data_IF_046154581105
#
_entry.id   IF_046154581105
#
_cell.length_a   1.000
_cell.length_b   1.000
_cell.length_c   1.000
_cell.angle_alpha   90.00
_cell.angle_beta   90.00
_cell.angle_gamma   90.00
#
_symmetry.space_group_name_H-M   'P 1'
#
loop_
_entity.id
_entity.type
_entity.pdbx_description
1 polymer ?
#
# COMPACT_ATOMS: atom_id res chain seq x y z
N UNK A 1 -10.07 19.73 29.39
CA UNK A 1 -10.94 20.32 30.37
C UNK A 1 -10.93 18.41 31.20
N UNK A 2 -10.03 18.74 32.25
CA UNK A 2 -10.39 17.57 32.93
C UNK A 2 -10.91 18.29 34.25
N UNK A 3 -12.05 17.22 34.49
CA UNK A 3 -12.82 17.30 35.69
C UNK A 3 -12.32 16.68 37.00
N UNK A 4 -12.33 17.90 37.76
CA UNK A 4 -11.76 17.40 39.50
C UNK A 4 -12.62 16.44 40.39
N UNK A 5 -12.17 15.45 39.86
CA UNK A 5 -13.19 14.39 41.00
C UNK A 5 -11.69 14.12 42.49
N UNK A 6 -12.67 14.83 43.75
CA UNK A 6 -12.36 15.01 44.67
C UNK A 6 -11.46 14.17 45.54
N UNK A 7 -11.63 12.78 45.09
CA UNK A 7 -10.93 11.35 45.67
C UNK A 7 -9.88 10.57 44.83
N UNK A 8 -9.23 11.35 43.48
CA UNK A 8 -8.12 10.86 43.27
C UNK A 8 -6.97 11.78 43.30
N UNK A 9 -5.79 10.85 43.73
CA UNK A 9 -4.10 11.23 44.08
C UNK A 9 -3.94 12.24 43.06
N UNK A 10 -3.06 13.41 43.42
CA UNK A 10 -3.02 14.11 42.66
C UNK A 10 -1.80 13.69 40.79
N UNK A 11 -1.46 12.84 40.49
CA UNK A 11 -0.22 12.24 40.01
C UNK A 11 -1.04 11.76 38.25
N UNK A 12 -1.87 11.38 38.18
CA UNK A 12 -2.22 11.19 36.79
C UNK A 12 -2.81 11.54 35.58
N UNK A 13 -2.31 13.39 36.40
CA UNK A 13 -2.43 14.15 34.90
C UNK A 13 -1.20 14.67 34.16
N UNK A 14 -0.28 14.36 34.92
CA UNK A 14 1.42 15.07 33.82
C UNK A 14 1.93 13.81 32.99
N UNK A 15 1.41 12.69 32.63
CA UNK A 15 2.30 11.59 31.88
C UNK A 15 0.82 11.04 30.83
N UNK A 16 0.25 11.81 30.18
CA UNK A 16 -0.59 11.91 28.89
C UNK A 16 0.58 11.95 27.51
N UNK A 17 0.78 13.46 27.63
CA UNK A 17 1.47 14.08 26.72
C UNK A 17 2.62 13.40 26.08
N UNK A 18 3.46 13.21 27.22
CA UNK A 18 5.03 12.60 26.78
C UNK A 18 4.54 11.15 25.83
N UNK A 19 3.54 10.38 26.58
CA UNK A 19 3.51 9.08 26.07
C UNK A 19 3.10 9.25 24.33
N UNK A 20 2.03 10.04 24.01
CA UNK A 20 1.43 10.03 22.42
C UNK A 20 2.77 10.87 21.67
N UNK A 21 3.80 11.80 22.01
CA UNK A 21 5.14 12.17 21.60
C UNK A 21 6.34 11.08 21.15
N UNK A 22 6.01 9.83 22.24
CA UNK A 22 6.80 8.30 22.00
C UNK A 22 6.68 7.93 21.08
N UNK A 23 5.19 7.43 21.09
CA UNK A 23 4.08 6.93 20.24
C UNK A 23 4.55 7.25 18.48
N UNK A 24 4.49 8.78 18.40
CA UNK A 24 4.70 9.45 17.33
C UNK A 24 6.22 8.93 16.49
N UNK A 25 7.23 9.65 17.60
CA UNK A 25 8.36 9.60 17.08
C UNK A 25 8.62 7.24 16.36
N UNK A 26 7.83 6.70 17.25
CA UNK A 26 7.86 5.49 16.72
C UNK A 26 7.30 4.94 15.68
N UNK A 27 6.22 5.68 15.29
CA UNK A 27 5.76 5.81 14.38
C UNK A 27 6.39 6.46 13.18
N UNK A 28 6.81 7.16 13.27
CA UNK A 28 7.97 7.83 12.43
C UNK A 28 9.15 6.99 11.44
N UNK A 29 9.79 6.20 13.15
CA UNK A 29 11.10 5.28 12.81
C UNK A 29 10.23 3.88 11.42
N UNK A 30 9.65 3.66 12.06
CA UNK A 30 8.83 2.44 11.61
C UNK A 30 8.57 2.24 10.10
N UNK A 31 8.00 4.05 10.19
CA UNK A 31 7.64 4.51 8.72
C UNK A 31 9.15 4.13 7.90
N UNK A 32 9.89 5.28 8.37
CA UNK A 32 11.13 5.25 7.55
C UNK A 32 12.10 4.37 7.29
N UNK A 33 12.27 3.35 8.69
CA UNK A 33 12.44 1.63 8.29
C UNK A 33 11.88 0.99 7.05
N UNK A 34 10.34 1.11 6.95
CA UNK A 34 9.47 0.68 5.97
C UNK A 34 10.20 1.25 4.49
N UNK A 35 9.74 2.43 4.30
CA UNK A 35 10.74 3.19 3.22
C UNK A 35 12.18 2.74 2.81
N UNK A 36 12.99 2.61 3.50
CA UNK A 36 14.41 2.05 3.45
C UNK A 36 14.23 0.51 2.79
N UNK A 37 13.79 -0.14 3.63
CA UNK A 37 13.21 -1.89 3.49
C UNK A 37 13.10 -1.76 1.51
N UNK A 38 12.21 -1.00 1.43
CA UNK A 38 11.43 -1.05 0.07
C UNK A 38 12.52 -0.91 -0.95
N UNK A 39 13.00 0.61 -0.39
CA UNK A 39 14.13 0.81 -1.69
C UNK A 39 15.37 0.37 -1.77
N UNK A 40 15.87 -0.52 -0.52
CA UNK A 40 16.77 -1.19 -0.90
C UNK A 40 16.91 -2.33 -2.11
N UNK A 41 15.77 -2.69 -2.89
CA UNK A 41 15.99 -3.82 -3.68
C UNK A 41 15.99 -5.32 -3.41
N UNK A 42 15.44 -5.38 -2.15
CA UNK A 42 15.53 -6.56 -1.26
C UNK A 42 14.03 -7.50 -1.78
N UNK A 43 14.31 -8.21 -2.44
CA UNK A 43 12.76 -8.77 -2.98
C UNK A 43 12.48 -10.11 -1.70
N UNK A 44 11.37 -10.19 -1.37
CA UNK A 44 10.93 -11.08 -0.17
C UNK A 44 11.11 -12.62 -0.35
N UNK A 45 11.53 -13.22 -0.09
CA UNK A 45 11.41 -14.87 -0.33
C UNK A 45 10.35 -15.45 -0.31
N UNK A 46 10.20 -15.78 -1.96
CA UNK A 46 8.66 -16.58 -2.65
C UNK A 46 8.68 -16.43 -3.94
N UNK A 47 7.61 -16.84 -4.10
CA UNK A 47 6.83 -16.77 -5.32
C UNK A 47 7.01 -15.23 -6.07
N UNK A 48 6.23 -14.63 -5.44
CA UNK A 48 6.63 -13.17 -5.74
C UNK A 48 8.09 -12.02 -6.18
N UNK A 49 8.53 -12.01 -4.85
CA UNK A 49 10.10 -11.69 -5.07
C UNK A 49 10.69 -12.58 -5.97
N UNK A 50 11.18 -13.86 -6.11
CA UNK A 50 11.31 -14.30 -7.41
C UNK A 50 11.04 -13.95 -8.49
N UNK A 51 9.67 -13.44 -9.10
CA UNK A 51 9.45 -12.91 -10.10
C UNK A 51 9.87 -11.32 -10.44
N UNK A 52 10.06 -10.98 -9.12
CA UNK A 52 10.48 -9.22 -9.08
C UNK A 52 11.59 -9.46 -8.98
N UNK A 53 12.71 -10.15 -8.87
CA UNK A 53 13.61 -10.36 -8.99
C UNK A 53 14.24 -10.76 -10.59
N UNK A 54 13.54 -11.35 -11.21
CA UNK A 54 13.49 -11.97 -12.54
C UNK A 54 13.39 -10.57 -13.45
N UNK A 55 11.99 -10.01 -13.06
CA UNK A 55 12.04 -8.72 -13.91
C UNK A 55 13.00 -7.51 -13.42
N UNK A 56 13.45 -7.66 -12.34
CA UNK A 56 15.08 -6.24 -12.28
C UNK A 56 16.15 -6.61 -12.78
N UNK A 57 16.49 -8.43 -13.55
CA UNK A 57 17.27 -8.86 -13.81
C UNK A 57 17.19 -8.58 -15.40
N UNK A 58 15.97 -9.21 -16.15
CA UNK A 58 15.52 -8.87 -17.28
C UNK A 58 15.01 -7.36 -17.85
N UNK A 59 15.13 -6.46 -16.66
CA UNK A 59 14.41 -5.15 -17.23
C UNK A 59 13.41 -4.77 -17.53
N UNK A 60 12.11 -5.91 -16.93
CA UNK A 60 11.23 -5.59 -17.68
C UNK A 60 10.20 -4.52 -16.64
N UNK A 61 9.90 -3.98 -17.03
CA UNK A 61 9.22 -2.82 -16.96
C UNK A 61 7.96 -3.20 -15.54
N UNK A 62 7.52 -3.92 -14.94
CA UNK A 62 6.15 -4.86 -14.54
C UNK A 62 6.54 -4.53 -13.23
N UNK A 63 5.59 -2.92 -12.32
CA UNK A 63 5.51 -3.23 -11.54
C UNK A 63 4.49 -4.38 -10.66
N UNK A 64 4.47 -4.56 -9.46
CA UNK A 64 3.66 -5.73 -8.76
C UNK A 64 2.33 -5.67 -8.68
N UNK A 65 1.65 -4.14 -9.04
CA UNK A 65 0.81 -3.63 -9.54
C UNK A 65 -0.18 -3.90 -10.88
N UNK A 66 0.86 -4.59 -12.05
CA UNK A 66 0.89 -4.89 -13.13
C UNK A 66 0.33 -6.58 -13.29
N UNK A 67 0.50 -7.35 -12.33
CA UNK A 67 0.36 -8.46 -11.94
C UNK A 67 -1.28 -8.82 -11.33
N UNK A 68 -1.49 -7.77 -10.52
CA UNK A 68 -3.00 -7.49 -10.32
C UNK A 68 -3.65 -7.04 -10.88
N UNK A 69 -3.24 -6.43 -12.35
CA UNK A 69 -4.35 -5.92 -13.53
C UNK A 69 -4.28 -7.23 -14.35
N UNK A 70 -3.34 -8.11 -14.71
CA UNK A 70 -3.23 -9.52 -15.54
C UNK A 70 -4.59 -10.20 -14.64
N UNK A 71 -4.23 -10.68 -13.19
CA UNK A 71 -5.70 -11.32 -12.90
C UNK A 71 -7.06 -10.85 -13.15
N UNK A 72 -7.13 -9.49 -13.76
CA UNK A 72 -8.50 -9.43 -14.23
C UNK A 72 -8.27 -8.46 -16.00
N UNK A 73 -7.05 -8.93 -16.51
CA UNK A 73 -7.26 -9.43 -17.64
C UNK A 73 -8.48 -9.50 -18.82
N UNK A 74 -9.01 -10.89 -18.11
CA UNK A 74 -10.30 -11.11 -18.75
C UNK A 74 -11.00 -10.19 -18.92
N UNK A 75 -11.70 -9.63 -18.12
CA UNK A 75 -12.39 -8.81 -17.57
C UNK A 75 -12.50 -7.75 -18.81
N UNK A 76 -11.19 -6.88 -18.31
CA UNK A 76 -10.95 -5.75 -19.57
C UNK A 76 -11.22 -6.25 -20.83
N UNK A 77 -10.30 -7.24 -21.61
CA UNK A 77 -10.28 -7.74 -22.66
C UNK A 77 -11.99 -8.02 -23.35
N UNK A 78 -12.76 -8.54 -22.67
CA UNK A 78 -14.36 -8.35 -22.77
C UNK A 78 -15.14 -7.23 -22.95
N UNK A 79 -14.64 -6.28 -21.61
CA UNK A 79 -15.13 -4.79 -21.61
C UNK A 79 -14.88 -4.07 -23.29
N UNK A 80 -13.40 -4.33 -23.72
CA UNK A 80 -12.86 -4.05 -24.64
C UNK A 80 -13.43 -4.23 -25.95
N UNK A 81 -13.71 -5.91 -25.89
CA UNK A 81 -14.85 -6.43 -27.27
C UNK A 81 -15.90 -5.75 -27.39
N UNK A 82 -16.66 -5.60 -25.88
CA UNK A 82 -17.78 -5.11 -26.28
C UNK A 82 -17.93 -3.46 -26.67
N UNK A 83 -16.69 -3.08 -26.24
CA UNK A 83 -16.88 -1.54 -26.75
C UNK A 83 -16.65 -1.51 -28.28
N UNK A 84 -15.73 -2.48 -29.45
CA UNK A 84 -15.87 -2.56 -30.45
C UNK A 84 -16.94 -3.26 -31.07
N UNK A 85 -17.58 -4.25 -30.60
CA UNK A 85 -19.11 -4.76 -31.30
C UNK A 85 -19.60 -2.86 -31.58
N UNK A 86 -20.41 -2.43 -30.26
CA UNK A 86 -20.91 -0.71 -29.96
C UNK A 86 -20.05 -0.44 -31.29
N UNK A 87 -19.20 0.18 -31.33
CA UNK A 87 -18.37 0.95 -32.25
C UNK A 87 -19.04 0.84 -33.76
N UNK A 88 -18.67 -1.10 -34.10
CA UNK A 88 -18.65 -1.42 -35.50
C UNK A 88 -20.55 -1.24 -36.27
N UNK A 89 -21.07 -1.55 -34.64
CA UNK A 89 -22.77 -1.37 -35.09
C UNK A 89 -23.17 0.34 -35.26
N UNK A 90 -22.67 1.12 -34.65
CA UNK A 90 -22.75 2.31 -34.79
C UNK A 90 -22.13 3.16 -36.22
N UNK A 91 -20.85 2.20 -36.94
CA UNK A 91 -20.44 2.81 -38.21
C UNK A 91 -21.07 2.12 -39.19
N UNK A 92 -22.03 1.31 -39.03
CA UNK A 92 -22.98 0.59 -40.07
C UNK A 92 -24.41 1.53 -40.17
N UNK A 93 -24.70 2.45 -39.55
CA UNK A 93 -25.80 3.00 -39.30
C UNK A 93 -25.83 4.99 -39.76
#
# INVERSE_FOLDING_TARGET
MCYKNKDRRPADCESAAGADWLKFIVGVFILAGVIVFFSSGYTPPGVFGEVLRHNQEHKIDASPFFYGDVENMTEYEEGVRQMRDKAKEKSEL
#
